data_IF_164272755564
#
_entry.id   IF_164272755564
#
_cell.length_a   1.000
_cell.length_b   1.000
_cell.length_c   1.000
_cell.angle_alpha   90.00
_cell.angle_beta   90.00
_cell.angle_gamma   90.00
#
_symmetry.space_group_name_H-M   'P 1'
#
loop_
_entity.id
_entity.type
_entity.pdbx_description
1 polymer ?
#
# COMPACT_ATOMS: atom_id res chain seq x y z
N UNK A 1 15.04 7.08 -11.21
CA UNK A 1 13.65 6.71 -10.69
C UNK A 1 13.16 7.05 -9.32
N UNK A 2 13.06 7.92 -9.02
CA UNK A 2 11.85 8.15 -7.95
C UNK A 2 11.51 6.91 -6.63
N UNK A 3 11.74 7.24 -5.38
CA UNK A 3 12.17 6.29 -4.31
C UNK A 3 10.26 5.57 -4.57
N UNK A 4 9.66 6.53 -4.31
CA UNK A 4 7.96 6.05 -4.34
C UNK A 4 7.67 5.42 -5.92
N UNK A 5 8.57 5.51 -6.95
CA UNK A 5 7.97 5.03 -8.11
C UNK A 5 8.82 3.52 -7.75
N UNK A 6 9.76 3.59 -7.32
CA UNK A 6 10.55 2.30 -6.78
C UNK A 6 9.50 1.28 -5.82
N UNK A 7 8.97 1.86 -4.96
CA UNK A 7 8.45 1.07 -4.02
C UNK A 7 6.91 0.71 -4.87
N UNK A 8 6.51 1.51 -5.36
CA UNK A 8 5.08 1.11 -6.27
C UNK A 8 5.00 0.02 -7.41
N UNK A 9 6.52 -0.28 -8.17
CA UNK A 9 6.99 -1.33 -8.52
C UNK A 9 7.16 -2.30 -7.95
N UNK A 10 7.60 -2.59 -6.70
CA UNK A 10 7.41 -3.59 -5.85
C UNK A 10 5.86 -4.12 -5.23
N UNK A 11 5.08 -2.88 -4.81
CA UNK A 11 3.91 -2.97 -4.24
C UNK A 11 3.28 -3.94 -5.67
N UNK A 12 3.14 -3.65 -6.88
CA UNK A 12 2.68 -4.08 -7.87
C UNK A 12 3.20 -5.43 -7.95
N UNK A 13 4.14 -5.68 -8.42
CA UNK A 13 5.06 -7.16 -8.30
C UNK A 13 4.51 -8.29 -7.50
N UNK A 14 4.28 -8.15 -6.08
CA UNK A 14 3.21 -8.39 -5.02
C UNK A 14 1.85 -9.13 -5.47
N UNK A 15 1.16 -8.10 -6.10
CA UNK A 15 -0.47 -8.31 -6.35
C UNK A 15 -1.15 -8.42 -5.30
N UNK A 16 -1.35 -7.85 -4.56
CA UNK A 16 -1.65 -7.65 -2.92
C UNK A 16 -3.14 -7.36 -2.95
N UNK A 17 -4.20 -8.29 -2.28
CA UNK A 17 -5.57 -7.32 -2.19
C UNK A 17 -5.71 -6.03 -2.07
N UNK A 18 -6.64 -5.53 -2.34
CA UNK A 18 -7.20 -4.18 -2.32
C UNK A 18 -6.92 -4.08 -0.47
N UNK A 19 -6.69 -2.85 -0.24
CA UNK A 19 -7.25 -2.67 1.47
C UNK A 19 -8.54 -2.06 1.94
N UNK A 20 -8.90 -1.19 2.80
CA UNK A 20 -10.07 -1.01 3.77
C UNK A 20 -10.78 0.27 2.41
N UNK A 21 -10.00 0.80 1.27
CA UNK A 21 -10.78 1.53 0.20
C UNK A 21 -11.31 0.97 -1.10
N UNK A 22 -10.80 -0.30 -0.99
CA UNK A 22 -11.28 -1.22 -2.51
C UNK A 22 -10.64 -0.70 -3.30
N UNK A 23 -9.63 -0.19 -3.49
CA UNK A 23 -8.49 0.28 -4.61
C UNK A 23 -7.48 -0.58 -4.71
N UNK A 24 -7.95 -1.25 -6.28
CA UNK A 24 -7.12 -2.04 -6.74
C UNK A 24 -5.06 -1.34 -7.39
N UNK A 25 -3.86 -2.24 -7.04
CA UNK A 25 -2.58 -1.75 -7.45
C UNK A 25 -2.80 -0.88 -9.10
N UNK A 26 -3.89 -1.83 -9.95
CA UNK A 26 -4.13 -1.65 -11.39
C UNK A 26 -5.13 -0.14 -11.28
N UNK A 27 -6.11 0.26 -10.45
CA UNK A 27 -6.85 1.10 -10.35
C UNK A 27 -5.49 2.44 -10.07
N UNK A 28 -4.91 1.93 -8.76
CA UNK A 28 -3.87 3.30 -8.24
C UNK A 28 -3.10 3.78 -9.52
N UNK A 29 -2.75 2.76 -10.23
CA UNK A 29 -1.78 2.89 -11.61
C UNK A 29 -2.30 3.70 -12.67
N UNK A 30 -3.46 3.85 -12.48
CA UNK A 30 -4.11 4.79 -14.01
C UNK A 30 -3.42 5.86 -13.78
N UNK A 31 -3.58 6.52 -12.84
CA UNK A 31 -2.96 8.24 -12.68
C UNK A 31 -1.61 8.30 -11.91
N UNK A 32 -0.78 7.55 -12.54
CA UNK A 32 0.36 6.88 -10.98
C UNK A 32 1.36 8.35 -10.62
N UNK A 33 1.65 9.01 -12.30
CA UNK A 33 2.25 10.30 -11.64
C UNK A 33 1.75 11.24 -10.66
N UNK A 34 0.70 11.30 -11.59
CA UNK A 34 0.18 12.41 -10.35
C UNK A 34 -0.29 12.01 -9.09
N UNK A 35 -0.84 10.75 -8.57
CA UNK A 35 -0.94 10.17 -7.37
C UNK A 35 0.29 9.99 -6.50
N UNK A 36 1.35 9.58 -7.12
CA UNK A 36 2.60 9.62 -6.26
C UNK A 36 3.15 11.14 -6.17
N UNK A 37 3.04 12.23 -6.95
CA UNK A 37 3.27 13.62 -6.36
C UNK A 37 2.30 13.91 -5.96
N UNK A 38 1.09 13.61 -5.67
CA UNK A 38 0.36 13.82 -4.58
C UNK A 38 0.82 13.31 -2.97
N UNK A 39 1.05 12.13 -3.32
CA UNK A 39 1.73 11.25 -2.00
C UNK A 39 3.14 11.78 -1.66
N UNK A 40 3.93 12.28 -2.44
CA UNK A 40 5.29 12.94 -2.11
C UNK A 40 4.96 14.24 -1.38
N UNK A 41 3.72 14.99 -2.15
CA UNK A 41 3.71 16.30 -1.22
C UNK A 41 3.00 16.26 -0.04
N UNK A 42 2.29 15.44 0.14
CA UNK A 42 1.55 15.16 1.62
C UNK A 42 2.29 14.65 2.82
N UNK A 43 3.81 13.56 2.36
CA UNK A 43 4.72 13.28 2.83
C UNK A 43 5.87 14.06 3.56
N UNK A 44 5.87 15.35 2.10
CA UNK A 44 6.93 16.28 2.80
C UNK A 44 6.18 17.64 3.70
N UNK A 45 5.08 17.60 3.81
CA UNK A 45 3.95 18.81 4.24
C UNK A 45 3.38 18.15 5.50
N UNK A 46 4.03 16.86 5.84
CA UNK A 46 3.41 15.82 7.22
C UNK A 46 1.59 16.18 7.19
N UNK A 47 0.73 16.34 6.08
CA UNK A 47 -0.49 16.01 6.05
C UNK A 47 -0.54 14.56 5.83
N UNK A 48 0.01 13.72 5.50
CA UNK A 48 -0.17 11.97 5.27
C UNK A 48 -0.62 11.79 6.14
N UNK A 49 -1.98 10.82 5.94
CA UNK A 49 -2.75 10.08 7.25
C UNK A 49 -3.20 8.79 6.55
N UNK A 50 -2.20 7.99 7.00
CA UNK A 50 -2.34 6.53 7.20
C UNK A 50 -3.76 5.62 6.81
N UNK A 51 -4.58 5.14 6.03
CA UNK A 51 -5.85 4.61 6.34
C UNK A 51 -5.88 3.49 7.65
N UNK A 52 -6.78 2.83 8.16
CA UNK A 52 -7.09 1.99 8.81
C UNK A 52 -6.57 0.35 7.86
N UNK A 53 -6.33 -0.18 8.13
CA UNK A 53 -6.07 -1.64 8.02
C UNK A 53 -7.45 -2.77 7.44
N UNK A 54 -7.25 -3.28 6.33
CA UNK A 54 -8.74 -4.60 6.57
C UNK A 54 -8.38 -5.66 6.78
N UNK A 55 -9.18 -5.66 7.84
CA UNK A 55 -8.76 -7.51 8.43
C UNK A 55 -9.83 -8.23 7.86
N UNK A 56 -8.58 -9.37 7.77
CA UNK A 56 -9.04 -10.88 7.50
C UNK A 56 -8.48 -11.71 8.11
N UNK A 57 -9.69 -12.93 7.73
CA UNK A 57 -9.45 -14.15 8.81
C UNK A 57 -8.65 -15.12 8.02
N UNK A 58 -7.71 -15.28 8.32
CA UNK A 58 -7.49 -16.66 7.20
C UNK A 58 -7.38 -17.82 8.00
N UNK A 59 -8.05 -18.94 7.52
CA UNK A 59 -8.32 -20.58 8.31
C UNK A 59 -6.95 -21.27 8.18
N UNK A 60 -6.30 -21.57 9.27
CA UNK A 60 -5.59 -22.55 8.70
C UNK A 60 -6.06 -23.92 9.50
N UNK A 61 -5.08 -24.98 8.79
CA UNK A 61 -5.68 -26.48 8.88
C UNK A 61 -5.85 -27.02 9.95
N UNK A 62 -5.50 -26.49 11.13
CA UNK A 62 -5.92 -26.71 12.07
C UNK A 62 -7.38 -26.23 13.18
N UNK A 63 -7.85 -25.40 12.46
CA UNK A 63 -9.06 -24.99 12.77
C UNK A 63 -9.17 -23.64 12.87
N UNK A 64 -7.92 -23.25 13.63
CA UNK A 64 -7.74 -21.85 14.35
C UNK A 64 -7.61 -20.83 12.88
N UNK A 65 -7.84 -19.67 13.08
CA UNK A 65 -7.62 -18.73 12.15
C UNK A 65 -6.56 -17.41 12.45
N UNK A 66 -6.15 -16.92 11.66
CA UNK A 66 -4.58 -16.68 11.31
C UNK A 66 -5.21 -14.91 10.92
N UNK A 67 -5.34 -13.70 12.01
CA UNK A 67 -5.65 -12.88 11.73
C UNK A 67 -5.03 -11.84 10.79
N UNK A 68 -5.15 -11.34 9.35
CA UNK A 68 -4.22 -10.25 8.48
C UNK A 68 -4.74 -9.25 8.63
N UNK A 69 -4.10 -8.13 8.35
CA UNK A 69 -4.28 -6.80 7.90
C UNK A 69 -3.69 -6.25 6.75
N UNK A 70 -4.18 -5.74 5.90
CA UNK A 70 -4.30 -5.36 4.37
C UNK A 70 -4.59 -4.07 4.72
N UNK A 71 -3.34 -3.36 4.13
CA UNK A 71 -3.31 -2.11 4.33
C UNK A 71 -3.75 -1.56 2.66
N UNK A 72 -3.81 -0.34 2.59
CA UNK A 72 -4.33 0.31 1.13
C UNK A 72 -2.79 0.15 -0.23
N UNK A 73 -3.20 0.35 -1.02
CA UNK A 73 -2.27 0.25 -1.89
C UNK A 73 -1.81 1.87 -1.69
N UNK A 74 -1.99 2.83 -1.29
CA UNK A 74 -1.26 4.01 -1.19
C UNK A 74 -0.43 3.85 0.00
N UNK A 75 -0.66 3.08 1.45
CA UNK A 75 -0.17 3.23 2.40
C UNK A 75 1.52 2.28 2.29
N UNK A 76 0.74 0.55 1.55
CA UNK A 76 1.68 -0.15 1.09
C UNK A 76 3.06 0.72 0.33
N UNK A 77 2.59 1.48 -0.59
CA UNK A 77 3.59 2.53 -1.64
C UNK A 77 4.55 3.02 -0.31
N UNK A 78 4.14 3.92 0.98
CA UNK A 78 4.71 4.63 1.88
C UNK A 78 5.52 3.85 2.95
N UNK A 79 4.34 2.63 3.22
CA UNK A 79 6.01 1.60 3.70
C UNK A 79 6.94 0.81 3.10
N UNK A 80 6.64 0.57 2.11
CA UNK A 80 7.50 -0.13 1.20
C UNK A 80 9.12 0.95 0.67
N UNK A 81 8.29 2.01 0.34
CA UNK A 81 9.41 3.55 0.33
C UNK A 81 10.26 3.56 1.32
N UNK A 82 9.67 3.88 2.77
CA UNK A 82 10.54 3.53 3.78
C UNK A 82 11.54 2.32 4.14
N UNK A 83 10.91 0.95 3.86
CA UNK A 83 11.90 -0.16 3.80
C UNK A 83 12.87 0.12 2.74
N UNK A 84 13.03 0.88 1.66
CA UNK A 84 13.61 0.85 0.96
C UNK A 84 15.21 1.22 1.19
N UNK A 85 14.63 2.51 2.52
CA UNK A 85 15.94 3.33 3.02
C UNK A 85 16.54 3.29 4.41
N UNK A 86 15.26 2.11 4.95
CA UNK A 86 16.28 1.73 6.23
C UNK A 86 16.95 0.70 6.17
#
# INVERSE_FOLDING_TARGET
MDNLEKAYKAVKANNGAPGVDGETVEAFGQNLQERLSQLQHELKTGIYEPQPVLRVEIPKADGSKRPLGIPTVRDRIVQQALLNIL
#
